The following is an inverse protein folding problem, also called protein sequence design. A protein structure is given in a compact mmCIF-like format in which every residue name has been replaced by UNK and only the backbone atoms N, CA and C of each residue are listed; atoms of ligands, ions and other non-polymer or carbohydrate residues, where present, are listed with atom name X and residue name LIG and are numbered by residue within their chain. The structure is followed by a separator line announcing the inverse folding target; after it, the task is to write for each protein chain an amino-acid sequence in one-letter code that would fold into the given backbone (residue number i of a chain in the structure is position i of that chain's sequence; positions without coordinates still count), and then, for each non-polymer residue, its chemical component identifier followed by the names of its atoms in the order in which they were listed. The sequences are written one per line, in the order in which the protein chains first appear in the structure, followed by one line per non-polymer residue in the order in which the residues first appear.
data_IF_727497651258
#
_entry.id   IF_727497651258
#
_cell.length_a   1.000
_cell.length_b   1.000
_cell.length_c   1.000
_cell.angle_alpha   90.00
_cell.angle_beta   90.00
_cell.angle_gamma   90.00
#
_symmetry.space_group_name_H-M   'P 1'
#
loop_
_entity.id
_entity.type
_entity.pdbx_description
1 polymer ?
#
# COMPACT_ATOMS: atom_id res chain seq x y z
N UNK A 1 8.42 10.89 25.94
CA UNK A 1 9.17 9.93 24.59
C UNK A 1 9.04 10.38 23.52
N UNK A 2 10.55 10.95 22.76
CA UNK A 2 10.58 11.21 21.62
C UNK A 2 10.35 10.24 20.42
N UNK A 3 9.10 9.56 19.97
CA UNK A 3 9.11 9.49 18.75
C UNK A 3 10.27 9.31 17.64
N UNK A 4 10.95 8.51 17.60
CA UNK A 4 12.38 8.61 16.06
C UNK A 4 11.33 8.52 15.01
N UNK A 5 11.82 9.24 14.16
CA UNK A 5 11.31 9.58 13.40
C UNK A 5 11.41 7.98 12.07
N UNK A 6 10.38 7.67 11.83
CA UNK A 6 10.27 6.04 11.40
C UNK A 6 10.99 6.78 9.65
N UNK A 7 11.91 6.13 9.58
CA UNK A 7 12.21 6.60 8.20
C UNK A 7 11.63 5.76 7.00
N UNK A 8 11.16 7.05 6.23
CA UNK A 8 10.30 6.98 4.94
C UNK A 8 10.19 5.49 4.39
N UNK A 9 11.35 5.01 3.91
CA UNK A 9 11.62 2.98 3.57
C UNK A 9 10.91 2.43 4.16
N UNK A 10 10.96 2.46 5.74
CA UNK A 10 10.35 1.50 6.51
C UNK A 10 8.63 1.26 6.64
N UNK A 11 8.28 2.73 6.48
CA UNK A 11 6.42 3.37 6.41
C UNK A 11 6.39 2.44 5.36
N UNK A 12 6.60 2.53 4.13
CA UNK A 12 6.36 1.98 2.90
C UNK A 12 6.63 0.15 2.82
N UNK A 13 7.53 -0.60 3.19
CA UNK A 13 7.83 -1.98 3.52
C UNK A 13 6.47 -2.17 4.36
N UNK A 14 6.16 -1.34 5.71
CA UNK A 14 5.50 -2.01 6.78
C UNK A 14 3.80 -1.70 5.87
N UNK A 15 3.73 -1.21 5.18
CA UNK A 15 2.49 -0.53 4.23
C UNK A 15 2.50 -2.18 3.14
N UNK A 16 3.36 -2.46 2.65
CA UNK A 16 3.77 -3.23 1.37
C UNK A 16 3.50 -5.17 2.15
N UNK A 17 4.15 -4.75 3.23
CA UNK A 17 3.67 -6.26 4.28
C UNK A 17 2.25 -6.76 4.71
N UNK A 18 1.78 -5.13 4.93
CA UNK A 18 -0.12 -5.33 5.84
C UNK A 18 -0.28 -5.83 4.34
N UNK A 19 -0.16 -5.14 3.13
CA UNK A 19 -1.04 -5.12 1.88
C UNK A 19 -0.35 -6.92 1.12
N UNK A 20 0.61 -7.70 1.34
CA UNK A 20 0.94 -9.25 1.19
C UNK A 20 0.04 -9.74 2.37
N UNK A 21 -0.07 -9.55 3.47
CA UNK A 21 -0.68 -10.59 4.25
C UNK A 21 -2.20 -10.43 4.53
N UNK A 22 -2.72 -9.04 4.44
CA UNK A 22 -4.37 -9.05 4.32
C UNK A 22 -5.06 -8.79 3.09
N UNK A 23 -4.09 -8.54 1.98
CA UNK A 23 -4.66 -8.31 1.05
C UNK A 23 -5.29 -6.53 0.35
N UNK A 24 -5.45 -6.25 1.75
CA UNK A 24 -6.33 -4.54 2.37
C UNK A 24 -5.52 -4.29 2.60
N UNK A 25 -5.58 -2.64 2.76
CA UNK A 25 -5.03 -1.65 3.64
C UNK A 25 -5.78 -0.40 3.33
N UNK A 26 -6.61 -0.48 4.82
CA UNK A 26 -7.34 1.06 5.17
C UNK A 26 -6.15 2.14 5.60
N UNK A 27 -6.96 3.09 5.40
CA UNK A 27 -5.86 4.66 5.99
C UNK A 27 -5.55 4.34 7.44
N UNK A 28 -6.96 4.29 8.36
CA UNK A 28 -7.16 4.36 9.46
C UNK A 28 -5.62 3.30 10.09
N UNK A 29 -5.54 2.34 9.79
CA UNK A 29 -4.60 0.92 10.07
C UNK A 29 -3.19 1.52 10.09
N UNK A 30 -2.97 2.37 9.22
CA UNK A 30 -1.66 2.74 9.23
C UNK A 30 -1.70 4.39 9.80
N UNK A 31 -2.28 5.28 9.85
CA UNK A 31 -2.37 6.48 9.99
C UNK A 31 -2.07 6.36 11.68
N UNK A 32 -2.91 5.60 12.22
CA UNK A 32 -3.22 4.55 13.57
C UNK A 32 -1.74 4.29 14.17
N UNK A 33 -0.96 3.51 13.46
CA UNK A 33 0.29 2.71 13.45
C UNK A 33 1.97 3.79 13.44
N UNK A 34 1.21 4.71 12.35
CA UNK A 34 2.36 5.87 12.41
C UNK A 34 1.91 6.93 12.03
N UNK A 35 2.57 8.14 12.44
CA UNK A 35 2.78 9.35 12.53
C UNK A 35 3.01 9.80 10.84
N UNK A 36 1.75 9.88 10.30
CA UNK A 36 1.84 10.38 9.07
C UNK A 36 0.77 11.19 8.37
N UNK A 37 1.24 12.49 7.44
CA UNK A 37 -0.22 13.16 6.79
C UNK A 37 -0.57 12.23 5.92
N UNK A 38 -2.05 12.23 5.49
CA UNK A 38 -2.79 11.69 4.51
C UNK A 38 -2.24 11.69 2.67
N UNK A 39 -1.35 12.90 2.59
CA UNK A 39 -1.01 13.43 1.41
C UNK A 39 0.28 11.83 1.33
N UNK A 40 1.13 12.19 1.93
CA UNK A 40 2.38 11.15 2.18
C UNK A 40 1.96 9.75 2.18
N UNK A 41 0.39 9.06 2.72
CA UNK A 41 0.47 7.77 2.77
C UNK A 41 -0.16 7.73 1.05
N UNK A 42 -1.14 8.86 0.81
CA UNK A 42 -1.33 8.49 -1.22
C UNK A 42 0.01 8.51 -1.38
N UNK A 43 1.00 9.36 -1.69
CA UNK A 43 1.94 8.95 -2.31
C UNK A 43 2.97 7.60 -1.97
N UNK A 44 2.88 7.20 -0.51
CA UNK A 44 3.24 6.07 -0.43
C UNK A 44 2.42 4.68 -1.17
N UNK A 45 1.45 4.86 -1.22
CA UNK A 45 0.53 3.71 -2.04
C UNK A 45 1.08 3.79 -3.70
N UNK A 46 1.49 5.22 -4.17
CA UNK A 46 2.05 5.57 -5.56
C UNK A 46 3.01 4.79 -5.78
N UNK A 47 4.23 4.92 -5.23
CA UNK A 47 5.19 4.16 -5.04
C UNK A 47 5.54 2.21 -5.09
N UNK A 48 4.30 2.11 -3.86
CA UNK A 48 4.12 0.57 -3.85
C UNK A 48 3.33 0.32 -5.47
N UNK A 49 2.64 1.02 -6.27
CA UNK A 49 2.15 0.89 -7.10
C UNK A 49 3.39 0.79 -8.47
N UNK A 50 4.18 1.94 -8.27
CA UNK A 50 5.27 1.49 -9.08
C UNK A 50 6.03 0.39 -9.01
N UNK A 51 6.24 0.38 -7.81
CA UNK A 51 6.69 -0.65 -7.69
C UNK A 51 6.43 -2.04 -8.36
N UNK A 52 5.29 -2.71 -7.58
CA UNK A 52 4.45 -3.98 -8.37
C UNK A 52 4.72 -3.48 -9.78
N UNK A 53 4.44 -2.55 -10.76
CA UNK A 53 4.31 -2.38 -11.93
C UNK A 53 5.57 -3.22 -12.47
N UNK A 54 6.37 -2.83 -11.71
CA UNK A 54 7.90 -3.17 -12.26
C UNK A 54 8.69 -4.40 -12.14
N UNK A 55 8.24 -4.97 -10.62
CA UNK A 55 8.81 -6.12 -10.27
C UNK A 55 8.02 -7.07 -10.39
N UNK A 56 6.80 -7.07 -9.86
CA UNK A 56 5.39 -8.40 -9.88
C UNK A 56 4.14 -7.45 -10.31
N UNK A 57 4.34 -7.42 -11.87
CA UNK A 57 3.12 -6.83 -12.95
C UNK A 57 2.04 -7.61 -12.91
N UNK A 58 1.83 -9.18 -12.24
CA UNK A 58 0.56 -9.43 -11.98
C UNK A 58 -0.05 -9.22 -10.72
N UNK A 59 0.26 -8.32 -9.79
CA UNK A 59 -0.28 -7.40 -8.65
C UNK A 59 -0.27 -6.07 -8.97
N UNK A 60 -1.92 -5.79 -8.67
CA UNK A 60 -2.52 -4.79 -8.89
C UNK A 60 -2.89 -4.05 -7.13
N UNK A 61 -3.01 -2.34 -6.99
CA UNK A 61 -3.22 -1.85 -6.02
C UNK A 61 -4.71 -1.33 -6.13
N UNK A 62 -6.16 -2.25 -6.76
CA UNK A 62 -7.23 -0.92 -6.67
C UNK A 62 -7.31 -0.14 -5.43
N UNK A 63 -8.22 1.14 -5.72
CA UNK A 63 -8.80 1.86 -4.76
C UNK A 63 -10.11 1.57 -4.73
N UNK A 64 -10.74 1.37 -3.69
CA UNK A 64 -12.40 0.97 -3.77
C UNK A 64 -13.24 1.97 -2.62
N UNK A 65 -13.64 3.17 -3.68
CA UNK A 65 -14.41 4.28 -3.26
C UNK A 65 -15.41 3.96 -2.09
N UNK A 66 -16.21 2.61 -2.35
CA UNK A 66 -17.27 2.73 -1.18
C UNK A 66 -16.72 2.61 -0.16
N UNK A 67 -15.16 1.90 0.58
CA UNK A 67 -15.59 1.89 1.73
C UNK A 67 -14.17 2.51 2.12
N UNK A 68 -13.23 3.69 1.30
CA UNK A 68 -12.17 4.14 1.03
C UNK A 68 -10.96 3.49 1.67
N UNK A 69 -10.95 2.30 1.04
CA UNK A 69 -10.16 0.93 1.06
C UNK A 69 -9.11 0.40 -0.19
N UNK A 70 -7.67 0.46 -0.16
CA UNK A 70 -7.08 -0.15 -0.85
C UNK A 70 -6.63 -1.23 -1.06
N UNK A 71 -6.61 -2.20 -2.25
CA UNK A 71 -6.86 -3.69 -2.29
C UNK A 71 -5.94 -4.02 -3.00
N UNK A 72 -5.03 -4.59 -2.48
CA UNK A 72 -4.14 -5.49 -3.60
C UNK A 72 -4.87 -6.94 -3.50
N UNK A 73 -4.81 -6.61 -5.36
CA UNK A 73 -5.53 -7.86 -6.17
C UNK A 73 -3.99 -8.57 -6.80
N UNK A 74 -4.28 -9.94 -6.77
CA UNK A 74 -3.36 -10.35 -7.74
C UNK A 74 -4.63 -10.69 -9.08
N UNK A 75 -4.26 -9.50 -10.07
CA UNK A 75 -4.42 -9.36 -11.35
C UNK A 75 -4.53 -10.94 -12.06
N UNK A 76 -5.59 -11.50 -12.38
CA UNK A 76 -5.40 -12.84 -13.47
C UNK A 76 -4.67 -11.99 -14.22
N UNK A 77 -3.56 -12.68 -15.15
CA UNK A 77 -2.47 -12.59 -16.10
C UNK A 77 -4.17 -13.22 -17.03
N UNK A 78 -4.40 -12.65 -17.71
CA UNK A 78 -5.12 -13.18 -18.55
C UNK A 78 -4.47 -13.73 -19.40
N UNK A 79 -4.89 -15.29 -19.31
CA UNK A 79 -4.63 -15.96 -20.47
C UNK A 79 -5.01 -15.20 -21.60
N UNK A 80 -4.21 -14.84 -22.92
CA UNK A 80 -4.61 -14.33 -23.67
C UNK A 80 -5.55 -14.52 -24.41
N UNK A 81 -6.99 -13.48 -24.52
CA UNK A 81 -8.02 -14.00 -25.72
C UNK A 81 -7.42 -13.46 -26.34
#
# INVERSE_FOLDING_TARGET
MTLMPIKKSIVILRMLDIFLDEGVLTKEQILSSVDMSEISFKRYIGEIRDYLRFYHPSWQVRFKRSNYTYVLDKGNAAPNA
#
